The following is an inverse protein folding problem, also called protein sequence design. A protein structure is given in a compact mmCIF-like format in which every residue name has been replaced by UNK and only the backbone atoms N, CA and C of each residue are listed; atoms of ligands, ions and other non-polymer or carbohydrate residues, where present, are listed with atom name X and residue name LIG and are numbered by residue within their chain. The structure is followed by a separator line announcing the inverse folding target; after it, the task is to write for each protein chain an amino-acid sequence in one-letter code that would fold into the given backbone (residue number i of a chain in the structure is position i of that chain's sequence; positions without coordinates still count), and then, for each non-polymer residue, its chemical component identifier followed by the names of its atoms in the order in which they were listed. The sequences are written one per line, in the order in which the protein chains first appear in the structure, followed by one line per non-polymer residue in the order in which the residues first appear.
data_IF_788804368210
#
_entry.id   IF_788804368210
#
_cell.length_a   1.000
_cell.length_b   1.000
_cell.length_c   1.000
_cell.angle_alpha   90.00
_cell.angle_beta   90.00
_cell.angle_gamma   90.00
#
_symmetry.space_group_name_H-M   'P 1'
#
loop_
_entity.id
_entity.type
_entity.pdbx_description
1 polymer ?
#
# COMPACT_ATOMS: atom_id res chain seq x y z
N UNK A 1 -5.48 -6.51 21.05
CA UNK A 1 -5.75 -5.46 20.10
C UNK A 1 -6.65 -4.70 19.52
N UNK A 2 -6.57 -3.57 19.53
CA UNK A 2 -7.86 -2.80 18.25
C UNK A 2 -7.78 -3.71 16.90
N UNK A 3 -8.28 -4.02 16.66
CA UNK A 3 -8.66 -4.41 14.81
C UNK A 3 -8.49 -2.90 14.26
N UNK A 4 -7.43 -3.67 13.97
CA UNK A 4 -7.16 -2.65 12.39
C UNK A 4 -7.43 -2.39 11.29
N UNK A 5 -8.13 -1.31 10.87
CA UNK A 5 -8.84 -1.28 9.54
C UNK A 5 -8.38 -1.43 8.22
N UNK A 6 -7.94 -1.81 6.66
CA UNK A 6 -7.42 -1.66 6.42
C UNK A 6 -6.93 -0.79 5.61
N UNK A 7 -8.02 0.45 5.36
CA UNK A 7 -7.94 2.10 5.20
C UNK A 7 -6.64 2.65 6.01
N UNK A 8 -6.59 2.95 7.23
CA UNK A 8 -5.53 3.25 8.00
C UNK A 8 -4.60 2.72 8.22
N UNK A 9 -4.65 1.39 7.72
CA UNK A 9 -3.45 0.36 7.76
C UNK A 9 -2.45 1.33 6.17
N UNK A 10 -3.35 1.28 5.50
CA UNK A 10 -2.66 1.74 4.41
C UNK A 10 -2.15 3.20 4.25
N UNK A 11 -2.99 4.00 4.84
CA UNK A 11 -2.62 5.51 5.12
C UNK A 11 -1.25 5.57 6.23
N UNK A 12 -1.10 4.49 6.88
CA UNK A 12 -0.28 4.61 7.76
C UNK A 12 1.22 4.28 6.71
N UNK A 13 1.37 3.31 5.64
CA UNK A 13 2.21 2.90 5.14
C UNK A 13 2.93 4.21 4.02
N UNK A 14 2.04 5.06 4.11
CA UNK A 14 2.41 6.40 2.78
C UNK A 14 4.03 6.83 3.23
N UNK A 15 5.08 6.93 2.52
CA UNK A 15 6.27 7.59 2.71
C UNK A 15 6.94 6.25 2.99
N UNK A 16 6.51 4.88 3.42
CA UNK A 16 7.22 3.66 3.80
C UNK A 16 7.42 2.83 2.61
N UNK A 17 8.93 2.36 2.54
CA UNK A 17 9.21 1.41 1.69
C UNK A 17 7.74 -0.12 1.78
N UNK A 18 7.71 -0.72 0.85
CA UNK A 18 6.81 -1.54 0.56
C UNK A 18 7.09 -2.35 -0.98
N UNK A 19 6.10 -3.63 -0.54
CA UNK A 19 6.70 -4.34 -1.67
C UNK A 19 4.74 -4.68 -2.21
N UNK A 20 4.56 -4.78 -3.72
CA UNK A 20 3.60 -4.85 -4.06
C UNK A 20 3.37 -5.60 -4.77
N UNK A 21 2.63 -7.04 -4.77
CA UNK A 21 2.12 -8.23 -5.45
C UNK A 21 1.19 -8.03 -6.43
N UNK A 22 1.23 -7.91 -7.80
CA UNK A 22 -0.38 -7.99 -8.60
C UNK A 22 -0.54 -9.66 -8.36
N UNK A 23 -1.77 -9.74 -8.73
CA UNK A 23 -2.57 -11.27 -9.12
C UNK A 23 -1.96 -11.76 -9.93
N UNK A 24 -1.08 -11.73 -11.09
CA UNK A 24 -0.60 -12.07 -12.22
C UNK A 24 0.80 -12.57 -11.84
N UNK A 25 1.57 -12.49 -10.42
CA UNK A 25 2.98 -12.29 -10.18
C UNK A 25 3.91 -11.10 -10.43
N UNK A 26 3.65 -10.38 -11.21
CA UNK A 26 4.45 -9.11 -11.08
C UNK A 26 4.47 -8.37 -9.44
N UNK A 27 5.40 -7.81 -9.06
CA UNK A 27 6.17 -7.33 -7.49
C UNK A 27 6.61 -5.87 -7.96
N UNK A 28 6.19 -5.03 -7.27
CA UNK A 28 6.69 -3.57 -7.32
C UNK A 28 7.43 -3.81 -6.10
N UNK A 29 8.66 -2.86 -5.95
CA UNK A 29 9.25 -2.70 -4.51
C UNK A 29 9.68 -1.29 -4.43
N UNK A 30 9.15 -0.16 -3.43
CA UNK A 30 9.71 0.94 -4.12
C UNK A 30 9.03 1.57 -2.47
N UNK A 31 9.06 2.83 -2.41
CA UNK A 31 8.21 3.79 -1.43
C UNK A 31 6.65 4.02 -1.90
N UNK A 32 5.73 3.81 -1.18
CA UNK A 32 4.26 3.95 -1.09
C UNK A 32 4.26 5.65 -1.03
N UNK A 33 3.98 6.15 -2.43
CA UNK A 33 3.77 7.68 -2.54
C UNK A 33 2.21 8.10 -1.80
N UNK A 34 1.05 7.44 -2.51
CA UNK A 34 -0.23 7.26 -2.65
C UNK A 34 -1.14 6.60 -2.58
N UNK A 35 -2.37 6.56 -1.77
CA UNK A 35 -3.15 5.74 -1.98
C UNK A 35 -4.55 6.35 -2.23
N UNK A 36 -5.75 6.41 -3.22
CA UNK A 36 -6.93 6.81 -3.27
C UNK A 36 -8.12 5.86 -2.62
N UNK A 37 -9.43 6.07 -2.45
CA UNK A 37 -10.84 5.61 -1.97
C UNK A 37 -10.91 4.39 -2.79
N UNK A 38 -10.11 3.71 -4.00
CA UNK A 38 -10.24 2.32 -4.19
C UNK A 38 -9.45 1.18 -4.46
N UNK A 39 -8.23 2.31 -3.33
CA UNK A 39 -6.48 1.07 -3.60
C UNK A 39 -6.26 1.43 -4.45
N UNK A 40 -6.25 2.07 -5.22
CA UNK A 40 -5.32 2.22 -6.17
C UNK A 40 -3.80 2.89 -5.35
N UNK A 41 -2.61 2.47 -5.98
CA UNK A 41 -1.37 2.57 -5.28
C UNK A 41 -0.70 3.71 -5.75
N UNK A 42 0.35 4.54 -5.99
CA UNK A 42 1.27 5.23 -6.92
C UNK A 42 2.52 4.74 -5.74
N UNK A 43 3.49 3.94 -6.47
CA UNK A 43 5.10 3.29 -5.82
C UNK A 43 5.87 3.79 -6.88
N UNK A 44 7.03 4.73 -6.02
CA UNK A 44 8.27 5.05 -6.35
C UNK A 44 9.23 4.31 -6.27
#
# INVERSE_FOLDING_TARGET
SLPLNPKPFLNGLTGKPVMVKLKWGMEYKGYLVSVDGYMNMQVS
#
